data_IF_748987567943
#
_entry.id   IF_748987567943
#
_cell.length_a   1.000
_cell.length_b   1.000
_cell.length_c   1.000
_cell.angle_alpha   90.00
_cell.angle_beta   90.00
_cell.angle_gamma   90.00
#
_symmetry.space_group_name_H-M   'P 1'
#
loop_
_entity.id
_entity.type
_entity.pdbx_description
1 polymer ?
#
# COMPACT_ATOMS: atom_id res chain seq x y z
N UNK A 1 11.73 82.62 -1.29
CA UNK A 1 11.16 80.97 -0.35
C UNK A 1 10.14 79.89 -0.88
N UNK A 2 11.12 79.24 -1.18
CA UNK A 2 10.85 77.42 -1.45
C UNK A 2 10.63 76.56 -0.60
N UNK A 3 9.45 75.56 -0.48
CA UNK A 3 9.60 74.55 -0.09
C UNK A 3 8.69 73.70 -0.98
N UNK A 4 9.25 72.32 -0.85
CA UNK A 4 9.29 71.35 -1.30
C UNK A 4 8.00 70.07 -1.52
N UNK A 5 7.70 69.66 -3.28
CA UNK A 5 6.65 68.63 -2.71
C UNK A 5 7.20 67.83 -2.57
N UNK A 6 6.69 66.71 -2.03
CA UNK A 6 6.89 65.26 -1.33
C UNK A 6 6.12 64.46 -2.20
N UNK A 7 6.93 63.45 -3.14
CA UNK A 7 6.76 62.20 -3.94
C UNK A 7 7.18 61.62 -3.00
N UNK A 8 5.18 60.55 -2.91
CA UNK A 8 5.46 59.21 -2.24
C UNK A 8 5.69 58.32 -3.56
N UNK A 9 6.50 57.44 -2.77
CA UNK A 9 6.69 56.26 -4.23
C UNK A 9 6.36 54.93 -3.21
N UNK A 10 5.05 54.19 -3.88
CA UNK A 10 4.71 53.72 -3.49
C UNK A 10 5.31 52.09 -4.14
N UNK A 11 6.47 51.49 -3.23
CA UNK A 11 6.68 50.07 -4.20
C UNK A 11 5.52 49.06 -3.82
N UNK A 12 5.31 48.60 -4.94
CA UNK A 12 4.16 47.49 -5.59
C UNK A 12 5.08 46.08 -5.27
N UNK A 13 4.88 45.30 -3.86
CA UNK A 13 5.93 43.96 -3.62
C UNK A 13 4.41 42.83 -4.73
N UNK A 14 5.42 42.55 -5.75
CA UNK A 14 4.34 41.43 -6.63
C UNK A 14 4.89 40.02 -6.03
N UNK A 15 3.91 39.48 -4.95
CA UNK A 15 4.05 38.08 -4.55
C UNK A 15 3.62 37.35 -5.10
N UNK A 16 4.58 36.57 -6.29
CA UNK A 16 3.93 35.12 -6.95
C UNK A 16 3.64 34.10 -6.11
N UNK A 17 2.30 33.83 -5.80
CA UNK A 17 2.32 32.90 -5.37
C UNK A 17 2.52 31.54 -6.19
N UNK A 18 3.40 30.71 -6.31
CA UNK A 18 3.87 29.60 -6.93
C UNK A 18 2.66 28.80 -6.09
N UNK A 19 1.58 28.61 -6.53
CA UNK A 19 0.49 27.52 -6.81
C UNK A 19 1.57 26.09 -7.24
N UNK A 20 1.78 25.45 -6.16
CA UNK A 20 2.32 23.81 -6.24
C UNK A 20 0.93 23.20 -6.55
N UNK A 21 1.22 22.87 -8.23
CA UNK A 21 -0.08 21.97 -8.42
C UNK A 21 0.31 20.67 -7.92
N UNK A 22 -0.73 20.39 -7.10
CA UNK A 22 -0.91 19.00 -6.42
C UNK A 22 -0.88 18.14 -7.63
N UNK A 23 0.02 17.19 -7.89
CA UNK A 23 0.67 16.50 -8.70
C UNK A 23 -0.78 15.23 -8.63
N UNK A 24 -1.46 15.20 -9.39
CA UNK A 24 -2.73 14.10 -9.17
C UNK A 24 -1.61 12.60 -9.31
N UNK A 25 -1.97 11.86 -8.51
CA UNK A 25 -1.64 10.50 -7.94
C UNK A 25 -3.01 9.73 -8.57
N UNK A 26 -1.75 8.81 -9.49
CA UNK A 26 -2.50 7.95 -10.76
C UNK A 26 -3.02 6.63 -9.42
N UNK A 27 -4.03 6.16 -9.58
CA UNK A 27 -4.41 5.01 -9.37
C UNK A 27 -5.12 3.77 -9.87
N UNK A 28 -4.32 2.50 -9.53
CA UNK A 28 -4.87 1.46 -10.31
C UNK A 28 -5.15 0.20 -9.13
N UNK A 29 -5.60 1.57 -7.91
CA UNK A 29 -6.40 0.09 -6.81
C UNK A 29 -7.71 0.73 -6.51
N UNK A 30 -9.08 -0.35 -6.69
CA UNK A 30 -10.34 0.18 -5.96
C UNK A 30 -10.03 1.33 -4.83
N UNK A 31 -11.01 1.50 -4.82
CA UNK A 31 -11.85 2.83 -3.21
C UNK A 31 -12.41 1.42 -2.39
N UNK A 32 -13.24 1.33 -3.49
CA UNK A 32 -14.35 -0.40 -2.69
C UNK A 32 -13.58 -2.11 -3.14
N UNK A 33 -14.28 -2.62 -2.38
CA UNK A 33 -13.84 -3.83 -2.74
C UNK A 33 -12.25 -4.29 -2.48
N UNK A 34 -12.04 -3.48 -1.49
CA UNK A 34 -10.10 -3.81 -1.69
C UNK A 34 -10.11 -5.24 -1.05
N UNK A 35 -10.88 -5.56 0.07
CA UNK A 35 -10.62 -7.08 0.09
C UNK A 35 -10.71 -8.18 -1.25
N UNK A 36 -11.78 -8.27 -2.58
CA UNK A 36 -12.18 -8.68 -3.82
C UNK A 36 -10.22 -8.41 -4.29
N UNK A 37 -10.71 -7.37 -4.22
CA UNK A 37 -9.18 -7.20 -4.98
C UNK A 37 -7.45 -7.62 -4.66
N UNK A 38 -7.60 -7.38 -3.44
CA UNK A 38 -6.10 -8.27 -3.00
C UNK A 38 -5.97 -9.98 -3.35
N UNK A 39 -7.59 -10.38 -2.78
CA UNK A 39 -7.79 -11.46 -3.27
C UNK A 39 -7.44 -12.04 -4.59
N UNK A 40 -7.62 -11.36 -5.39
CA UNK A 40 -7.42 -11.45 -7.17
C UNK A 40 -6.41 -10.22 -7.47
N UNK A 41 -5.38 -10.00 -7.23
CA UNK A 41 -4.32 -8.94 -7.73
C UNK A 41 -2.91 -9.09 -6.84
N UNK A 42 -2.75 -9.33 -5.51
CA UNK A 42 -1.77 -9.49 -4.81
C UNK A 42 -0.86 -10.58 -5.13
N UNK A 43 0.41 -10.18 -5.89
CA UNK A 43 1.07 -11.39 -6.25
C UNK A 43 2.08 -12.00 -5.08
N UNK A 44 1.80 -12.94 -5.06
CA UNK A 44 2.83 -13.97 -3.73
C UNK A 44 3.74 -14.27 -4.13
N UNK A 45 4.28 -14.22 -5.34
CA UNK A 45 5.94 -14.31 -5.77
C UNK A 45 6.38 -13.23 -5.50
N UNK A 46 6.11 -11.78 -5.39
CA UNK A 46 6.57 -10.82 -5.03
C UNK A 46 7.40 -10.56 -3.56
N UNK A 47 6.79 -11.21 -3.07
CA UNK A 47 7.87 -11.43 -1.10
C UNK A 47 7.58 -12.59 -0.52
N UNK A 48 8.19 -13.12 0.34
CA UNK A 48 8.42 -14.55 1.17
C UNK A 48 7.36 -14.48 2.15
N UNK A 49 6.91 -15.95 1.55
CA UNK A 49 5.65 -16.39 2.84
C UNK A 49 5.68 -17.70 2.92
N UNK A 50 4.57 -18.58 3.71
CA UNK A 50 4.51 -19.61 3.42
C UNK A 50 3.34 -20.27 2.06
N UNK A 51 2.96 -19.70 1.55
CA UNK A 51 2.19 -20.28 0.64
C UNK A 51 3.53 -20.68 -0.92
N UNK A 52 4.27 -19.88 -0.82
CA UNK A 52 5.20 -20.40 -1.74
C UNK A 52 5.54 -21.74 -2.27
N UNK A 53 5.47 -22.43 -1.38
CA UNK A 53 5.69 -23.94 -2.02
C UNK A 53 4.39 -24.40 -2.19
N UNK A 54 3.29 -23.76 -2.39
CA UNK A 54 1.79 -24.68 -2.82
C UNK A 54 1.66 -23.68 -4.18
N UNK A 55 2.52 -23.15 -4.64
CA UNK A 55 2.30 -22.45 -6.28
C UNK A 55 3.10 -23.04 -7.43
N UNK A 56 2.12 -23.65 -8.22
CA UNK A 56 2.07 -23.63 -9.46
C UNK A 56 2.70 -22.90 -10.64
N UNK A 57 3.29 -23.19 -11.88
CA UNK A 57 3.75 -22.27 -12.88
C UNK A 57 2.22 -21.56 -12.92
N UNK A 58 2.12 -20.08 -12.89
CA UNK A 58 1.25 -19.55 -12.72
C UNK A 58 -0.16 -19.12 -11.98
N UNK A 59 0.60 -19.28 -10.69
CA UNK A 59 -0.05 -19.09 -9.85
C UNK A 59 0.62 -17.87 -8.64
N UNK A 60 -0.04 -16.88 -9.07
CA UNK A 60 0.41 -15.48 -8.53
C UNK A 60 -0.34 -15.28 -6.68
N UNK A 61 -1.82 -15.07 -7.02
CA UNK A 61 -2.76 -14.75 -6.08
C UNK A 61 -3.54 -15.63 -5.23
N UNK A 62 -4.27 -15.26 -4.44
CA UNK A 62 -4.67 -16.26 -2.91
C UNK A 62 -5.90 -16.64 -4.25
N UNK A 63 -6.70 -15.80 -5.07
CA UNK A 63 -7.72 -16.83 -6.33
C UNK A 63 -7.16 -17.94 -6.90
N UNK A 64 -5.55 -17.59 -7.32
CA UNK A 64 -5.02 -18.75 -8.24
C UNK A 64 -5.03 -20.21 -7.42
N UNK A 65 -4.55 -20.00 -6.75
CA UNK A 65 -4.30 -20.88 -5.07
C UNK A 65 -5.21 -21.42 -4.98
N UNK A 66 -7.03 -20.99 -5.29
CA UNK A 66 -8.10 -20.83 -4.60
C UNK A 66 -8.53 -21.36 -4.14
N UNK A 67 -7.76 -20.12 -3.14
CA UNK A 67 -8.00 -19.68 -1.35
C UNK A 67 -9.45 -18.85 -1.14
N UNK A 68 -10.46 -18.81 -0.74
CA UNK A 68 -11.28 -18.29 -0.66
C UNK A 68 -11.75 -17.64 0.92
N UNK A 69 -11.71 -16.34 1.17
CA UNK A 69 -11.53 -15.86 2.49
C UNK A 69 -12.49 -16.21 3.49
N UNK A 70 -12.30 -16.47 4.94
CA UNK A 70 -13.18 -16.64 5.95
C UNK A 70 -13.65 -15.11 6.15
N UNK A 71 -13.02 -14.60 6.28
CA UNK A 71 -13.35 -13.47 6.73
C UNK A 71 -13.23 -11.82 5.79
N UNK A 72 -13.88 -11.52 5.70
CA UNK A 72 -13.55 -9.88 4.89
C UNK A 72 -13.87 -8.66 5.90
N UNK A 73 -13.11 -7.93 6.08
CA UNK A 73 -13.17 -6.76 6.24
C UNK A 73 -12.91 -5.33 5.51
N UNK A 74 -13.83 -3.98 5.84
CA UNK A 74 -13.30 -2.81 4.87
C UNK A 74 -11.79 -2.78 4.49
N UNK A 75 -11.14 -3.10 5.93
CA UNK A 75 -9.78 -2.49 5.16
C UNK A 75 -8.78 -4.36 5.04
N UNK A 76 -9.25 -5.11 4.74
CA UNK A 76 -8.54 -6.53 4.64
C UNK A 76 -9.36 -8.05 4.42
N UNK A 77 -8.56 -8.67 5.00
CA UNK A 77 -9.06 -10.36 4.42
C UNK A 77 -8.44 -11.25 5.24
N UNK A 78 -8.77 -12.27 6.13
CA UNK A 78 -8.83 -13.24 6.38
C UNK A 78 -9.01 -14.80 6.19
N UNK A 79 -7.83 -15.48 5.81
CA UNK A 79 -7.98 -16.87 5.29
C UNK A 79 -7.68 -17.58 6.51
N UNK A 80 -8.40 -18.48 7.06
CA UNK A 80 -8.37 -19.21 8.10
C UNK A 80 -8.85 -21.04 7.73
N UNK A 81 -7.92 -21.63 8.07
CA UNK A 81 -7.89 -23.09 7.99
C UNK A 81 -7.55 -24.11 9.66
N UNK A 82 -7.73 -25.27 9.36
CA UNK A 82 -6.91 -26.15 10.53
C UNK A 82 -6.07 -25.87 10.93
N UNK A 83 -5.35 -25.14 10.20
CA UNK A 83 -3.46 -25.01 10.69
C UNK A 83 -2.94 -24.10 10.35
N UNK A 84 -3.92 -23.16 9.45
CA UNK A 84 -3.05 -22.04 9.13
C UNK A 84 -4.02 -20.95 9.24
N UNK A 85 -3.06 -19.58 9.54
CA UNK A 85 -4.22 -18.00 9.63
C UNK A 85 -3.06 -17.27 8.32
N UNK A 86 -3.54 -16.98 7.46
CA UNK A 86 -3.35 -15.46 6.57
C UNK A 86 -4.27 -14.35 6.87
N UNK A 87 -3.40 -13.41 7.08
CA UNK A 87 -4.57 -11.86 6.96
C UNK A 87 -3.38 -10.68 6.51
N UNK A 88 -4.40 -9.74 5.52
CA UNK A 88 -3.79 -9.16 5.25
C UNK A 88 -4.81 -7.73 5.73
N UNK A 89 -4.23 -6.50 5.95
CA UNK A 89 -4.42 -5.30 6.74
C UNK A 89 -4.38 -4.18 5.46
N UNK A 90 -4.86 -3.37 4.81
CA UNK A 90 -4.77 -1.96 4.26
C UNK A 90 -4.46 -1.35 5.68
N UNK A 91 -3.04 -0.92 5.65
CA UNK A 91 -2.95 0.46 6.37
C UNK A 91 -2.84 1.94 6.45
N UNK A 92 -2.67 2.30 5.03
CA UNK A 92 -2.24 3.54 4.42
C UNK A 92 -2.45 3.75 2.91
N UNK A 93 -2.63 4.47 2.15
CA UNK A 93 -2.71 4.64 0.72
C UNK A 93 -2.22 5.98 0.69
N UNK A 94 -1.14 5.66 -0.41
CA UNK A 94 -0.71 7.27 -1.00
C UNK A 94 0.68 6.87 -2.06
N UNK A 95 0.87 8.12 -2.49
CA UNK A 95 2.28 7.95 -3.27
C UNK A 95 3.64 7.79 -2.20
N UNK A 96 4.01 6.61 -2.16
CA UNK A 96 4.78 6.43 -0.90
C UNK A 96 6.58 6.28 -1.68
N UNK A 97 6.26 6.17 -2.91
CA UNK A 97 7.46 5.78 -3.75
C UNK A 97 7.76 7.60 -4.66
N UNK A 98 7.02 8.00 -4.60
CA UNK A 98 7.51 8.98 -5.28
C UNK A 98 6.59 9.17 -6.99
N UNK A 99 6.46 8.05 -7.45
CA UNK A 99 6.44 8.18 -8.78
C UNK A 99 5.19 8.24 -9.46
N UNK A 100 4.63 9.13 -8.89
CA UNK A 100 2.65 9.82 -8.99
C UNK A 100 2.04 8.41 -9.22
N UNK A 101 1.99 7.58 -8.43
CA UNK A 101 1.11 6.23 -8.68
C UNK A 101 0.76 5.72 -6.70
N UNK A 102 -0.56 5.80 -6.80
CA UNK A 102 -1.27 5.43 -5.78
C UNK A 102 -0.55 3.63 -5.49
N UNK A 103 0.51 3.72 -3.77
CA UNK A 103 0.75 2.70 -3.11
C UNK A 103 0.11 2.01 -2.35
N UNK A 104 -0.38 0.86 -1.95
CA UNK A 104 -0.64 0.45 -0.23
C UNK A 104 0.47 0.17 0.92
N UNK A 105 0.55 0.50 2.17
CA UNK A 105 1.00 -0.18 3.05
C UNK A 105 0.10 -1.26 3.49
N UNK A 106 0.44 -2.41 3.48
CA UNK A 106 0.20 -3.36 3.97
C UNK A 106 0.53 -4.13 5.21
N UNK A 107 -0.19 -4.94 5.96
CA UNK A 107 0.25 -5.74 6.89
C UNK A 107 0.09 -7.27 6.66
N UNK A 108 1.23 -7.91 6.70
CA UNK A 108 1.08 -9.14 6.14
C UNK A 108 0.91 -10.54 6.93
N UNK A 109 0.21 -11.05 8.21
CA UNK A 109 0.25 -12.27 8.60
C UNK A 109 -0.08 -13.14 8.20
N UNK A 110 1.19 -14.10 8.40
CA UNK A 110 1.24 -15.99 7.93
C UNK A 110 1.72 -16.85 9.29
N UNK A 111 1.01 -17.51 9.81
CA UNK A 111 0.19 -18.06 10.96
C UNK A 111 0.07 -19.21 11.34
N UNK A 112 1.22 -20.17 11.65
CA UNK A 112 0.63 -21.50 11.47
C UNK A 112 0.03 -21.61 13.30
N UNK A 113 -1.54 -21.87 13.21
CA UNK A 113 -2.70 -22.83 14.56
C UNK A 113 -1.81 -23.27 15.33
N UNK A 114 -1.01 -24.18 14.77
CA UNK A 114 -0.45 -25.78 15.05
C UNK A 114 0.97 -25.11 14.78
N UNK A 115 1.92 -25.18 15.91
CA UNK A 115 3.24 -24.72 15.68
C UNK A 115 3.64 -23.11 15.94
N UNK A 116 4.85 -23.22 15.89
CA UNK A 116 5.78 -21.80 16.44
C UNK A 116 5.59 -20.75 15.55
N UNK A 117 5.37 -20.74 14.21
CA UNK A 117 5.74 -20.45 13.02
C UNK A 117 4.52 -19.08 12.96
N UNK A 118 5.04 -17.74 13.18
CA UNK A 118 4.34 -16.48 13.35
C UNK A 118 5.36 -15.49 12.25
N UNK A 119 4.95 -14.78 11.42
CA UNK A 119 5.28 -14.22 11.12
C UNK A 119 4.53 -12.90 10.47
N UNK A 120 4.92 -11.45 11.07
CA UNK A 120 4.24 -10.28 10.51
C UNK A 120 4.74 -9.41 9.64
N UNK A 121 4.39 -9.10 8.19
CA UNK A 121 5.75 -8.72 7.53
C UNK A 121 5.04 -7.14 7.28
N UNK A 122 5.18 -5.86 7.12
CA UNK A 122 4.93 -4.75 6.49
C UNK A 122 5.19 -4.95 5.11
N UNK A 123 3.90 -4.69 4.05
CA UNK A 123 4.46 -4.34 2.96
C UNK A 123 4.44 -3.16 1.95
N UNK A 124 4.99 -2.42 1.37
CA UNK A 124 4.78 -1.05 0.41
C UNK A 124 4.67 -2.20 -1.16
N UNK A 125 2.87 -2.06 -1.51
CA UNK A 125 2.57 -3.03 -2.92
C UNK A 125 2.33 -1.56 -3.57
N UNK A 126 2.30 -1.86 -4.87
CA UNK A 126 2.46 -0.85 -5.79
C UNK A 126 1.54 -1.73 -6.91
N UNK A 127 0.59 -0.97 -8.06
CA UNK A 127 0.16 -1.77 -9.18
C UNK A 127 0.32 -0.65 -10.18
N UNK A 128 1.20 -0.80 -11.11
CA UNK A 128 1.46 -0.12 -12.33
C UNK A 128 0.30 0.29 -13.21
N UNK A 129 -0.28 -0.51 -14.13
CA UNK A 129 -1.85 -0.97 -14.63
C UNK A 129 -2.96 -1.46 -13.72
N UNK A 130 -4.09 -1.24 -15.26
CA UNK A 130 -5.67 -1.88 -15.06
C UNK A 130 -5.65 -3.13 -15.19
N UNK A 131 -4.54 -4.42 -15.59
CA UNK A 131 -4.51 -5.85 -16.23
C UNK A 131 -3.51 -6.02 -15.33
N UNK A 132 -2.62 -5.82 -14.57
CA UNK A 132 -1.13 -5.65 -14.02
C UNK A 132 -1.77 -6.52 -12.60
N UNK A 133 -0.38 -7.19 -12.10
CA UNK A 133 -0.34 -7.93 -10.53
C UNK A 133 -0.39 -6.11 -9.27
N UNK A 134 -1.31 -6.73 -8.18
CA UNK A 134 -0.32 -5.56 -7.30
C UNK A 134 0.63 -6.17 -6.40
N UNK A 135 2.15 -5.58 -6.71
CA UNK A 135 3.47 -6.09 -6.60
C UNK A 135 3.98 -5.35 -5.00
N UNK A 136 4.74 -6.31 -4.05
CA UNK A 136 5.50 -5.84 -3.20
C UNK A 136 6.50 -5.29 -3.74
N UNK A 137 6.67 -3.63 -3.36
CA UNK A 137 7.98 -3.33 -3.83
C UNK A 137 9.25 -3.22 -2.79
N UNK A 138 8.56 -3.54 -1.43
CA UNK A 138 9.29 -3.46 -0.41
C UNK A 138 8.67 -3.86 1.03
N UNK A 139 9.36 -4.82 1.86
CA UNK A 139 9.39 -5.55 2.81
C UNK A 139 9.44 -5.14 4.49
N UNK A 140 10.73 -4.66 4.18
CA UNK A 140 11.91 -4.33 5.20
C UNK A 140 11.31 -2.65 6.02
N UNK A 141 9.95 -2.37 5.94
CA UNK A 141 9.75 -1.10 6.49
C UNK A 141 9.96 -0.44 7.79
N UNK A 142 10.73 0.18 8.12
CA UNK A 142 11.24 0.41 9.42
C UNK A 142 10.08 1.30 10.71
N UNK A 143 9.11 1.38 9.74
CA UNK A 143 7.89 2.35 10.63
C UNK A 143 6.62 1.95 9.80
N UNK A 144 6.01 1.50 10.16
CA UNK A 144 4.81 0.94 9.63
C UNK A 144 3.27 0.67 11.06
N UNK A 145 2.69 1.55 11.45
CA UNK A 145 2.10 2.02 12.72
C UNK A 145 1.20 0.56 12.16
N UNK A 146 0.85 -0.04 12.85
CA UNK A 146 -0.54 -1.28 12.87
C UNK A 146 0.04 -2.27 12.49
N UNK A 147 1.94 -2.05 11.88
CA UNK A 147 2.20 -3.45 11.69
C UNK A 147 3.66 -3.93 12.15
N UNK A 148 3.97 -3.91 13.24
CA UNK A 148 4.94 -4.86 14.01
C UNK A 148 5.43 -5.74 12.97
N UNK A 149 6.99 -6.10 12.98
CA UNK A 149 7.59 -6.79 12.11
C UNK A 149 7.42 -8.30 12.84
N UNK A 150 7.27 -8.87 13.05
CA UNK A 150 7.21 -10.35 13.59
C UNK A 150 7.91 -11.54 12.30
N UNK A 151 9.30 -12.32 13.44
CA UNK A 151 9.99 -13.39 12.95
C UNK A 151 10.02 -14.43 13.76
N UNK A 152 9.03 -15.39 14.18
CA UNK A 152 9.03 -16.51 14.65
C UNK A 152 9.04 -17.93 14.38
#
# INVERSE_FOLDING_TARGET
MSYRALLFFALLASTSADSIASSETTSYIPQEKIDEFIVSTLDLASFRNSLGPRREPGDHTFADLGMEPTSRATDGVVFESNDWRYRIQVLERGDFNQDGIEDLKLCFQDRALDGSYNVQTPLLVSRYDSAGYLVALAFDLIETPGCNRIHE
#
